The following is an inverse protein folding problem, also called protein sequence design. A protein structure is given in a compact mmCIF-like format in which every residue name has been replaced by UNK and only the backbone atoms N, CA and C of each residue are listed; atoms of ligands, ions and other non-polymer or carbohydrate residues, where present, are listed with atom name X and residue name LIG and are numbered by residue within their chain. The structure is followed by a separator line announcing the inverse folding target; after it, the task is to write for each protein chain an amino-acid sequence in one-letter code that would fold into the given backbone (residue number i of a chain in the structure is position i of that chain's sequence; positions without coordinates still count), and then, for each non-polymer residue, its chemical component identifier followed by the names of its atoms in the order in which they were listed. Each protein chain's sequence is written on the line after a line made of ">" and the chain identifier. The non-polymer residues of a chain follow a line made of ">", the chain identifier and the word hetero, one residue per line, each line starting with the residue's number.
data_IF_394294368580
#
_entry.id   IF_394294368580
#
_cell.length_a   1.000
_cell.length_b   1.000
_cell.length_c   1.000
_cell.angle_alpha   90.00
_cell.angle_beta   90.00
_cell.angle_gamma   90.00
#
_symmetry.space_group_name_H-M   'P 1'
#
loop_
_entity.id
_entity.type
_entity.pdbx_description
1 polymer ?
#
# COMPACT_ATOMS: atom_id res chain seq x y z
N UNK A 1 28.18 -19.07 61.88
CA UNK A 1 27.57 -18.26 60.35
C UNK A 1 26.36 -18.93 59.85
N UNK A 2 25.03 -19.25 60.14
CA UNK A 2 23.81 -19.50 59.43
C UNK A 2 23.61 -18.85 58.14
N UNK A 3 23.61 -19.34 57.29
CA UNK A 3 23.93 -19.12 55.93
C UNK A 3 21.76 -19.51 55.20
N UNK A 4 20.98 -18.79 55.68
CA UNK A 4 19.50 -18.88 55.59
C UNK A 4 19.48 -19.02 54.06
N UNK A 5 18.99 -20.46 54.40
CA UNK A 5 18.86 -21.36 53.04
C UNK A 5 17.33 -20.81 51.65
N UNK A 6 16.87 -19.75 53.00
CA UNK A 6 15.21 -19.43 52.32
C UNK A 6 15.59 -18.29 51.08
N UNK A 7 16.89 -17.36 50.61
CA UNK A 7 17.17 -16.69 50.08
C UNK A 7 17.71 -17.27 48.47
N UNK A 8 18.26 -18.60 49.03
CA UNK A 8 19.06 -19.88 47.57
C UNK A 8 17.34 -19.94 47.17
N UNK A 9 16.56 -20.55 47.25
CA UNK A 9 15.48 -20.68 46.83
C UNK A 9 14.78 -20.35 45.61
N UNK A 10 14.43 -19.26 45.71
CA UNK A 10 13.67 -18.23 44.72
C UNK A 10 14.73 -18.29 43.59
N UNK A 11 15.91 -18.13 44.13
CA UNK A 11 16.95 -17.83 42.72
C UNK A 11 17.20 -18.85 41.93
N UNK A 12 17.50 -20.24 42.72
CA UNK A 12 17.11 -21.63 41.88
C UNK A 12 16.38 -21.74 41.00
N UNK A 13 14.58 -21.56 41.53
CA UNK A 13 13.20 -21.60 41.02
C UNK A 13 13.45 -20.45 39.65
N UNK A 14 13.28 -19.22 39.77
CA UNK A 14 13.80 -18.58 38.37
C UNK A 14 14.83 -19.48 37.59
N UNK A 15 16.31 -19.66 37.89
CA UNK A 15 17.34 -19.76 37.41
C UNK A 15 16.51 -21.13 36.50
N UNK A 16 16.21 -22.19 37.16
CA UNK A 16 15.10 -23.19 36.45
C UNK A 16 14.04 -22.72 35.29
N UNK A 17 13.09 -22.19 35.93
CA UNK A 17 12.09 -21.58 35.27
C UNK A 17 12.79 -20.65 33.62
N UNK A 18 13.90 -20.23 33.99
CA UNK A 18 14.90 -19.22 32.89
C UNK A 18 15.46 -20.55 31.81
N UNK A 19 15.91 -21.92 32.10
CA UNK A 19 15.97 -23.06 31.40
C UNK A 19 14.62 -23.34 30.20
N UNK A 20 13.81 -22.98 30.13
CA UNK A 20 12.46 -23.29 29.60
C UNK A 20 11.96 -22.04 28.86
N UNK A 21 12.42 -21.54 27.16
CA UNK A 21 12.34 -20.25 26.67
C UNK A 21 10.95 -20.73 26.12
N UNK A 22 9.92 -19.97 26.08
CA UNK A 22 8.62 -19.89 25.56
C UNK A 22 8.44 -18.72 24.49
N UNK A 23 7.60 -18.83 23.40
CA UNK A 23 7.04 -17.80 22.61
C UNK A 23 6.42 -16.96 23.69
N UNK A 24 6.22 -15.68 23.21
CA UNK A 24 5.63 -14.45 24.16
C UNK A 24 4.58 -14.18 22.75
N UNK A 25 4.37 -14.42 21.85
CA UNK A 25 3.64 -14.20 20.44
C UNK A 25 3.15 -15.12 19.67
N UNK A 26 2.41 -15.42 19.01
CA UNK A 26 1.83 -16.81 18.06
C UNK A 26 2.43 -15.98 16.57
N UNK A 27 2.88 -16.64 15.51
CA UNK A 27 3.96 -16.09 14.54
C UNK A 27 4.90 -17.34 13.72
N UNK A 28 5.59 -16.76 13.11
CA UNK A 28 6.45 -17.38 12.18
C UNK A 28 7.40 -17.54 12.88
N UNK A 29 8.21 -18.69 12.87
CA UNK A 29 10.48 -18.35 13.15
C UNK A 29 10.90 -18.47 11.47
N UNK A 30 11.05 -17.02 11.75
CA UNK A 30 12.01 -16.68 10.24
C UNK A 30 13.54 -16.32 10.50
N UNK A 31 14.29 -16.43 11.91
CA UNK A 31 15.54 -17.00 11.98
C UNK A 31 15.92 -17.71 13.40
N UNK A 32 16.61 -18.75 13.37
CA UNK A 32 16.63 -19.67 14.49
C UNK A 32 18.19 -19.30 14.39
N UNK A 33 18.95 -19.03 15.41
CA UNK A 33 20.09 -19.15 15.92
C UNK A 33 20.46 -19.42 16.92
N UNK A 34 20.04 -20.83 17.65
CA UNK A 34 20.06 -21.68 18.25
C UNK A 34 20.47 -22.97 18.14
N UNK A 35 21.86 -24.06 18.08
CA UNK A 35 22.04 -24.69 17.93
C UNK A 35 22.17 -25.91 19.44
N UNK A 36 22.12 -27.33 18.70
CA UNK A 36 21.99 -27.89 20.13
C UNK A 36 23.29 -28.17 20.38
N UNK A 37 23.42 -28.35 21.70
CA UNK A 37 24.75 -28.39 22.82
C UNK A 37 25.46 -27.45 23.00
N UNK A 38 25.28 -26.36 21.89
CA UNK A 38 25.91 -25.16 22.28
C UNK A 38 25.35 -24.35 23.16
N UNK A 39 25.99 -22.97 23.90
CA UNK A 39 25.86 -22.32 24.65
C UNK A 39 25.50 -20.85 23.94
N UNK A 40 24.04 -20.51 24.10
CA UNK A 40 23.39 -19.56 23.46
C UNK A 40 23.70 -18.40 24.35
N UNK A 41 24.35 -17.22 23.76
CA UNK A 41 24.29 -16.08 24.26
C UNK A 41 23.68 -14.91 23.46
N UNK A 42 22.52 -14.07 23.26
CA UNK A 42 21.77 -13.23 22.41
C UNK A 42 20.59 -13.90 22.34
N UNK A 43 20.28 -12.87 20.95
CA UNK A 43 18.61 -13.79 20.29
C UNK A 43 19.05 -15.51 19.94
N UNK A 44 18.08 -16.09 20.26
CA UNK A 44 17.44 -17.48 19.75
C UNK A 44 17.05 -17.46 18.73
N UNK A 45 16.06 -16.69 18.58
CA UNK A 45 15.32 -16.85 17.64
C UNK A 45 14.15 -15.93 17.35
N UNK A 46 14.01 -15.29 15.96
CA UNK A 46 13.19 -14.13 15.79
C UNK A 46 11.50 -14.70 15.04
N UNK A 47 10.99 -14.30 15.63
CA UNK A 47 9.18 -14.83 15.51
C UNK A 47 8.39 -13.21 14.71
N UNK A 48 8.57 -13.38 13.60
CA UNK A 48 7.23 -12.38 13.13
C UNK A 48 6.07 -12.86 13.04
N UNK A 49 4.57 -11.98 13.30
CA UNK A 49 3.72 -11.99 12.66
C UNK A 49 3.57 -11.86 11.21
N UNK A 50 3.07 -13.07 10.74
CA UNK A 50 2.95 -12.93 8.93
C UNK A 50 1.46 -12.50 8.27
N UNK A 51 0.70 -12.93 9.53
CA UNK A 51 -1.22 -13.09 9.38
C UNK A 51 -1.36 -11.29 8.81
N UNK A 52 -0.41 -10.28 10.02
CA UNK A 52 -0.55 -8.89 10.21
C UNK A 52 0.36 -7.70 9.47
N UNK A 53 0.76 -7.83 8.27
CA UNK A 53 2.02 -7.14 7.36
C UNK A 53 1.60 -6.00 7.58
N UNK A 54 2.51 -5.07 7.35
CA UNK A 54 2.39 -3.39 7.14
C UNK A 54 3.16 -3.02 6.24
N UNK A 55 2.74 -1.75 5.45
CA UNK A 55 3.80 -1.49 4.26
C UNK A 55 4.01 0.37 5.16
N UNK A 56 5.50 0.71 5.42
CA UNK A 56 5.52 1.86 5.77
C UNK A 56 5.63 2.95 4.65
N UNK A 57 4.98 3.61 4.64
CA UNK A 57 5.52 4.58 2.78
C UNK A 57 5.99 6.04 3.39
N UNK A 58 6.58 6.73 2.15
CA UNK A 58 6.67 7.93 2.97
C UNK A 58 6.00 8.37 1.78
N UNK A 59 5.02 10.12 1.98
CA UNK A 59 4.41 10.85 1.70
C UNK A 59 4.92 12.12 1.77
N UNK A 60 4.75 12.96 0.13
CA UNK A 60 5.40 14.26 0.12
C UNK A 60 4.50 15.17 1.05
N UNK A 61 4.81 16.38 1.61
CA UNK A 61 3.98 17.38 1.92
C UNK A 61 3.40 18.48 1.23
N UNK A 62 3.43 17.79 -0.19
CA UNK A 62 2.39 18.42 -1.72
C UNK A 62 0.65 17.59 -1.04
N UNK A 63 1.60 16.12 -1.13
CA UNK A 63 -0.02 14.79 -1.11
C UNK A 63 -0.72 14.73 0.15
N UNK A 64 -0.20 15.02 1.41
CA UNK A 64 -1.08 14.72 2.75
C UNK A 64 -1.59 15.27 2.86
N UNK A 65 -2.02 16.85 2.78
CA UNK A 65 -3.10 17.14 2.78
C UNK A 65 -4.60 16.91 2.07
N UNK A 66 -4.30 15.93 1.43
CA UNK A 66 -5.31 14.90 0.33
C UNK A 66 -5.66 13.96 1.11
N UNK A 67 -4.91 12.84 2.18
CA UNK A 67 -5.33 12.23 2.33
C UNK A 67 -5.46 11.63 3.75
N UNK A 68 -6.22 10.91 4.06
CA UNK A 68 -7.27 10.54 5.00
C UNK A 68 -6.74 8.92 5.48
N UNK A 69 -7.14 8.84 6.75
CA UNK A 69 -6.62 7.34 7.33
C UNK A 69 -8.42 6.90 6.48
N UNK A 70 -8.35 5.21 6.48
CA UNK A 70 -9.20 4.74 5.74
C UNK A 70 -9.29 4.49 4.01
N UNK A 71 -8.39 5.31 3.70
CA UNK A 71 -8.18 4.93 2.37
C UNK A 71 -7.61 3.67 1.80
N UNK A 72 -8.04 3.27 0.71
CA UNK A 72 -7.77 1.90 0.15
C UNK A 72 -6.71 2.39 -0.32
N UNK A 73 -5.82 1.00 -0.66
CA UNK A 73 -4.36 1.51 -1.00
C UNK A 73 -3.87 -0.33 -1.76
N UNK A 74 -3.61 -0.19 -3.45
CA UNK A 74 -3.15 -1.36 -4.03
C UNK A 74 -1.13 -1.36 -3.55
N UNK A 75 -0.99 -2.45 -3.44
CA UNK A 75 0.07 -2.91 -3.24
C UNK A 75 0.57 -3.73 -4.24
N UNK A 76 2.27 -3.57 -4.71
CA UNK A 76 2.74 -4.43 -5.76
C UNK A 76 4.54 -4.63 -4.95
N UNK A 77 4.85 -6.18 -5.44
CA UNK A 77 5.80 -5.99 -5.09
C UNK A 77 6.41 -6.65 -6.35
N UNK A 78 8.09 -6.40 -6.44
CA UNK A 78 8.37 -7.51 -7.06
C UNK A 78 8.65 -8.81 -6.65
N UNK A 79 7.92 -9.42 -4.93
CA UNK A 79 7.51 -10.54 -4.62
C UNK A 79 6.70 -11.75 -4.89
N UNK A 80 5.81 -10.57 -5.62
CA UNK A 80 4.21 -11.42 -6.13
C UNK A 80 4.15 -10.13 -7.56
N UNK A 81 3.47 -11.30 -8.80
CA UNK A 81 2.72 -10.92 -9.50
C UNK A 81 1.56 -10.08 -9.48
N UNK A 82 1.21 -10.76 -7.90
CA UNK A 82 -0.16 -9.65 -7.57
C UNK A 82 -0.54 -8.76 -7.25
N UNK A 83 -1.69 -7.79 -7.30
CA UNK A 83 -2.12 -6.54 -6.68
C UNK A 83 -2.57 -6.62 -5.31
N UNK A 84 -1.85 -6.48 -3.93
CA UNK A 84 -2.35 -6.86 -3.16
C UNK A 84 -3.37 -5.36 -2.28
N UNK A 85 -4.59 -5.37 -1.85
CA UNK A 85 -5.23 -4.61 -1.36
C UNK A 85 -4.65 -4.43 0.01
N UNK A 86 -5.03 -2.60 0.57
CA UNK A 86 -4.23 -2.81 2.09
C UNK A 86 -5.20 -1.29 2.01
N UNK A 87 -5.15 -0.74 3.26
CA UNK A 87 -5.99 0.35 4.04
C UNK A 87 -5.06 1.06 5.10
N UNK A 88 -5.02 2.41 4.34
CA UNK A 88 -4.26 3.53 5.05
C UNK A 88 -4.56 3.54 6.08
N UNK A 89 -3.72 3.22 7.70
CA UNK A 89 -4.05 2.58 8.80
C UNK A 89 -3.67 4.21 9.74
N UNK A 90 -2.51 4.78 9.15
CA UNK A 90 -1.66 5.94 10.04
C UNK A 90 -0.91 6.81 9.02
N UNK A 91 -1.30 8.17 9.73
CA UNK A 91 -0.46 9.23 8.97
C UNK A 91 0.44 9.71 10.08
N UNK A 92 1.91 9.84 10.36
CA UNK A 92 2.47 10.71 11.29
C UNK A 92 2.05 12.23 11.25
N UNK A 93 2.10 12.75 12.31
CA UNK A 93 1.49 13.78 12.14
C UNK A 93 3.01 14.85 11.82
N UNK A 94 4.00 14.53 11.81
CA UNK A 94 5.38 14.89 12.06
C UNK A 94 6.15 14.74 10.74
N UNK A 95 6.70 15.72 10.04
CA UNK A 95 7.19 15.31 8.85
C UNK A 95 8.94 15.16 9.56
N UNK A 96 9.66 14.05 8.83
CA UNK A 96 10.93 13.67 8.87
C UNK A 96 11.85 15.01 8.40
N UNK A 97 12.81 14.72 8.52
CA UNK A 97 14.35 15.72 7.98
C UNK A 97 14.34 15.93 6.58
N UNK A 98 12.99 15.24 5.99
CA UNK A 98 13.37 15.90 4.29
C UNK A 98 12.08 16.18 3.84
N UNK A 99 11.11 16.87 4.86
CA UNK A 99 9.63 17.32 4.94
C UNK A 99 8.86 16.26 4.19
N UNK A 100 9.30 15.06 4.78
CA UNK A 100 7.80 14.15 3.70
C UNK A 100 7.44 13.21 5.34
N UNK A 101 6.06 12.82 5.23
CA UNK A 101 5.35 12.09 6.24
C UNK A 101 5.28 10.84 6.21
N UNK A 102 5.94 10.09 7.10
CA UNK A 102 5.35 8.61 7.76
C UNK A 102 4.16 8.06 7.66
N UNK A 103 3.57 6.95 6.83
CA UNK A 103 2.53 6.77 6.99
C UNK A 103 2.85 5.12 6.70
N UNK A 104 1.38 4.41 7.31
CA UNK A 104 1.15 2.76 7.55
C UNK A 104 0.23 2.55 6.69
N UNK A 105 0.20 1.46 6.14
CA UNK A 105 -0.60 0.87 5.28
C UNK A 105 -0.59 -0.49 6.18
N UNK A 106 -2.07 -0.91 6.12
CA UNK A 106 -2.09 -2.36 6.83
C UNK A 106 -2.36 -3.70 5.70
N UNK A 107 -1.91 -4.48 4.97
CA UNK A 107 -2.17 -5.42 4.25
C UNK A 107 -3.93 -6.09 4.55
N UNK A 108 -4.65 -6.09 3.67
CA UNK A 108 -5.63 -6.49 4.03
C UNK A 108 -5.84 -8.26 3.76
N UNK A 109 -6.11 -9.22 4.31
CA UNK A 109 -6.06 -10.42 4.25
C UNK A 109 -5.06 -10.99 4.46
N UNK A 110 -4.97 -12.26 4.58
CA UNK A 110 -3.91 -13.32 5.04
C UNK A 110 -3.50 -14.24 3.51
N UNK A 111 -1.97 -14.41 3.53
CA UNK A 111 -1.47 -15.34 2.65
C UNK A 111 -1.19 -13.84 0.77
N UNK A 112 -1.18 -12.91 1.57
CA UNK A 112 -1.10 -12.05 0.43
C UNK A 112 0.23 -12.04 -1.03
N UNK A 113 1.39 -13.34 -0.30
CA UNK A 113 2.55 -13.31 -1.37
C UNK A 113 3.74 -12.10 -0.49
N UNK A 114 3.14 -11.27 0.03
CA UNK A 114 4.05 -10.25 0.46
C UNK A 114 5.06 -10.69 0.99
N UNK A 115 6.50 -10.68 1.05
CA UNK A 115 7.78 -10.95 2.05
C UNK A 115 8.25 -9.52 2.81
N UNK A 116 8.55 -9.72 4.00
CA UNK A 116 9.35 -9.05 5.00
C UNK A 116 10.57 -8.53 4.38
N UNK A 117 10.48 -7.13 4.22
CA UNK A 117 12.10 -6.80 4.11
C UNK A 117 12.04 -6.88 2.53
N UNK A 118 11.01 -6.67 1.91
CA UNK A 118 11.21 -6.73 0.35
C UNK A 118 10.40 -5.19 -0.17
N UNK A 119 11.35 -4.19 -0.71
CA UNK A 119 10.82 -3.10 -1.12
C UNK A 119 9.10 -3.61 -1.72
N UNK A 120 8.38 -2.59 -1.67
CA UNK A 120 6.69 -2.49 -1.85
C UNK A 120 6.14 -1.20 -2.60
N UNK A 121 5.58 -1.18 -3.82
CA UNK A 121 4.53 0.25 -4.53
C UNK A 121 3.65 0.22 -3.91
N UNK A 122 3.13 1.54 -3.33
CA UNK A 122 1.62 1.27 -2.86
C UNK A 122 1.19 2.81 -3.63
N UNK A 123 -0.14 2.59 -4.34
CA UNK A 123 -0.99 3.59 -4.53
C UNK A 123 -2.13 3.70 -4.14
N UNK A 124 -2.20 5.03 -3.20
CA UNK A 124 -3.08 5.38 -2.61
C UNK A 124 -3.97 6.33 -3.14
N UNK A 125 -5.81 5.05 -3.17
CA UNK A 125 -6.85 5.46 -3.89
C UNK A 125 -7.86 7.20 -3.43
N UNK A 126 -7.50 7.83 -3.57
CA UNK A 126 -8.11 9.27 -3.30
C UNK A 126 -9.78 9.27 -3.54
N UNK A 127 -9.77 9.06 -4.79
CA UNK A 127 -11.27 9.30 -4.68
C UNK A 127 -11.99 7.83 -6.30
N UNK A 128 -12.59 7.20 -6.00
CA UNK A 128 -13.09 6.21 -6.98
C UNK A 128 -14.36 6.94 -7.87
N UNK A 129 -14.81 7.11 -8.60
CA UNK A 129 -15.96 7.42 -9.28
C UNK A 129 -16.26 6.70 -10.44
N UNK A 130 -17.60 5.88 -9.93
CA UNK A 130 -18.16 4.81 -10.98
C UNK A 130 -18.93 5.66 -12.48
N UNK A 131 -19.10 4.90 -13.59
CA UNK A 131 -20.22 4.95 -14.75
C UNK A 131 -19.61 6.85 -14.79
N UNK A 132 -18.07 6.39 -15.08
CA UNK A 132 -17.97 8.02 -15.65
C UNK A 132 -17.26 7.75 -16.91
N UNK A 133 -17.44 8.40 -18.00
CA UNK A 133 -16.28 8.52 -19.43
C UNK A 133 -15.11 8.53 -19.44
N UNK A 134 -14.06 8.29 -19.75
CA UNK A 134 -12.68 8.58 -19.58
C UNK A 134 -12.26 8.32 -21.06
N UNK A 135 -11.48 9.35 -21.08
CA UNK A 135 -10.32 9.09 -22.60
C UNK A 135 -8.93 9.61 -22.07
N UNK A 136 -7.86 9.07 -23.17
CA UNK A 136 -6.63 9.65 -23.25
C UNK A 136 -6.90 11.07 -22.98
N UNK A 137 -5.71 11.57 -22.17
CA UNK A 137 -5.49 12.93 -22.00
C UNK A 137 -5.57 13.65 -23.34
N UNK A 138 -4.65 13.16 -24.76
CA UNK A 138 -4.04 13.20 -25.97
C UNK A 138 -5.48 13.27 -26.94
N UNK A 139 -7.16 12.85 -26.34
CA UNK A 139 -8.03 12.77 -27.41
C UNK A 139 -8.64 13.69 -27.06
N UNK A 140 -8.39 15.11 -25.87
CA UNK A 140 -9.27 15.89 -25.84
C UNK A 140 -8.16 17.23 -26.77
N UNK A 141 -9.43 17.94 -27.41
CA UNK A 141 -8.63 18.67 -28.01
C UNK A 141 -9.57 19.96 -27.17
N UNK A 142 -8.68 21.08 -27.92
CA UNK A 142 -9.30 22.67 -27.30
C UNK A 142 -9.48 23.78 -28.72
N UNK A 143 -10.97 24.02 -28.60
CA UNK A 143 -11.07 25.10 -29.87
C UNK A 143 -10.24 26.25 -29.25
N UNK A 144 -10.42 27.29 -30.36
CA UNK A 144 -9.97 28.64 -29.99
C UNK A 144 -10.67 29.59 -28.92
N UNK A 145 -11.81 29.32 -28.59
CA UNK A 145 -12.79 29.72 -28.00
C UNK A 145 -12.72 29.26 -26.30
N UNK A 146 -11.56 27.90 -26.31
CA UNK A 146 -11.38 27.31 -25.04
C UNK A 146 -12.43 26.66 -24.59
N UNK A 147 -13.43 26.12 -25.75
CA UNK A 147 -14.19 24.68 -25.58
C UNK A 147 -13.31 23.25 -25.62
N UNK A 148 -13.24 22.55 -24.75
CA UNK A 148 -13.17 21.29 -25.63
C UNK A 148 -13.72 20.31 -25.83
N UNK A 149 -13.14 19.96 -26.82
CA UNK A 149 -14.16 18.70 -27.71
C UNK A 149 -13.40 17.25 -27.45
N UNK A 150 -14.14 16.23 -27.73
CA UNK A 150 -13.53 14.73 -28.65
C UNK A 150 -14.25 14.50 -29.79
N UNK A 151 -12.88 13.82 -29.95
CA UNK A 151 -13.31 12.96 -31.89
C UNK A 151 -14.30 11.90 -31.69
N UNK A 152 -15.51 12.31 -32.48
CA UNK A 152 -16.06 10.76 -32.05
C UNK A 152 -16.15 10.19 -34.18
N UNK A 153 -16.03 8.73 -33.99
CA UNK A 153 -15.60 8.66 -35.02
C UNK A 153 -17.51 8.27 -35.65
N UNK A 154 -17.75 8.59 -37.43
CA UNK A 154 -19.14 8.67 -37.37
C UNK A 154 -19.14 7.95 -38.66
N UNK A 155 -18.36 7.58 -39.33
CA UNK A 155 -18.04 6.38 -40.01
C UNK A 155 -16.63 5.88 -41.21
N UNK A 156 -16.82 5.30 -42.08
CA UNK A 156 -16.15 5.23 -42.78
C UNK A 156 -14.70 3.81 -42.08
N UNK A 157 -13.65 3.37 -42.71
CA UNK A 157 -12.21 2.39 -42.52
C UNK A 157 -11.22 3.20 -43.44
N UNK A 158 -10.35 2.51 -42.47
CA UNK A 158 -8.69 3.19 -43.10
C UNK A 158 -9.04 4.55 -42.79
N UNK A 159 -8.50 5.13 -44.07
CA UNK A 159 -8.08 6.54 -44.53
C UNK A 159 -9.55 7.11 -44.89
N UNK A 160 -10.39 6.61 -45.15
CA UNK A 160 -11.62 7.64 -45.62
C UNK A 160 -12.63 7.98 -44.30
N UNK A 161 -11.58 7.19 -42.91
CA UNK A 161 -12.73 7.48 -41.75
C UNK A 161 -13.32 9.09 -41.44
N UNK A 162 -14.38 9.53 -41.01
CA UNK A 162 -15.27 10.23 -40.77
C UNK A 162 -15.40 10.52 -39.63
N UNK A 163 -15.31 11.80 -39.19
CA UNK A 163 -14.79 12.19 -37.23
C UNK A 163 -16.26 13.98 -37.28
N UNK A 164 -17.16 13.33 -36.02
CA UNK A 164 -17.73 14.48 -35.74
C UNK A 164 -17.07 15.32 -34.15
N UNK A 165 -16.53 16.23 -34.08
CA UNK A 165 -16.66 17.28 -32.72
C UNK A 165 -17.81 16.93 -31.78
N UNK A 166 -17.40 16.47 -30.26
CA UNK A 166 -18.48 16.18 -29.45
C UNK A 166 -18.04 17.05 -28.54
N UNK A 167 -18.70 18.17 -27.69
CA UNK A 167 -18.29 18.97 -26.86
C UNK A 167 -18.13 18.03 -25.41
N UNK A 168 -17.76 18.26 -24.89
CA UNK A 168 -16.90 17.58 -23.50
C UNK A 168 -16.79 18.73 -22.62
N UNK A 169 -17.37 18.79 -21.37
CA UNK A 169 -16.76 19.02 -20.19
C UNK A 169 -15.56 18.27 -19.26
N UNK A 170 -14.29 18.59 -19.08
CA UNK A 170 -13.25 17.72 -18.45
C UNK A 170 -13.60 17.92 -16.88
N UNK A 171 -13.77 16.51 -16.19
CA UNK A 171 -13.82 16.55 -15.22
C UNK A 171 -12.49 16.43 -14.38
N UNK A 172 -11.84 15.18 -13.28
CA UNK A 172 -11.05 14.63 -12.57
C UNK A 172 -9.61 14.44 -13.81
N UNK A 173 -8.60 14.57 -13.57
CA UNK A 173 -7.49 14.01 -14.38
C UNK A 173 -6.52 13.05 -13.70
N UNK A 174 -6.33 12.26 -14.30
CA UNK A 174 -4.88 11.46 -13.55
C UNK A 174 -3.69 11.53 -15.02
N UNK A 175 -2.84 11.23 -14.69
CA UNK A 175 -1.44 10.82 -15.44
C UNK A 175 -2.06 10.73 -16.97
N UNK A 176 -2.71 10.15 -17.38
CA UNK A 176 -3.12 9.37 -18.27
C UNK A 176 -4.48 9.42 -18.91
N UNK A 177 -5.60 9.50 -18.38
CA UNK A 177 -6.63 9.68 -18.35
C UNK A 177 -7.45 11.29 -17.65
N UNK A 178 -8.56 11.83 -18.83
CA UNK A 178 -9.19 12.57 -18.60
C UNK A 178 -11.16 11.84 -18.05
N UNK A 179 -11.34 12.55 -17.41
CA UNK A 179 -13.05 11.87 -17.20
C UNK A 179 -13.36 13.06 -18.02
N UNK A 180 -14.50 12.79 -18.63
CA UNK A 180 -15.31 13.64 -20.07
C UNK A 180 -16.98 13.60 -19.25
N UNK A 181 -17.39 15.04 -19.49
CA UNK A 181 -19.05 15.02 -19.37
C UNK A 181 -19.33 15.36 -20.44
N UNK A 182 -20.45 14.93 -20.89
CA UNK A 182 -20.93 15.40 -22.41
C UNK A 182 -22.50 14.38 -22.39
N UNK A 183 -23.64 15.19 -23.38
CA UNK A 183 -24.56 14.60 -23.46
C UNK A 183 -25.03 14.28 -24.35
N UNK A 184 -24.08 13.62 -25.45
CA UNK A 184 -23.91 12.96 -26.60
C UNK A 184 -22.74 11.72 -26.63
N UNK A 185 -22.80 11.79 -25.41
CA UNK A 185 -21.93 10.42 -25.13
C UNK A 185 -22.18 8.89 -24.83
N UNK A 186 -21.69 7.94 -25.52
CA UNK A 186 -22.03 6.59 -25.29
C UNK A 186 -20.73 5.87 -25.48
N UNK A 187 -21.02 4.73 -24.98
CA UNK A 187 -19.93 3.68 -24.38
C UNK A 187 -19.62 3.04 -25.58
N UNK A 188 -18.37 2.90 -26.53
CA UNK A 188 -18.10 2.65 -27.64
C UNK A 188 -17.82 3.34 -28.65
N UNK A 189 -18.35 4.91 -28.40
CA UNK A 189 -18.04 5.78 -29.53
C UNK A 189 -16.59 6.00 -29.60
#
# INVERSE_FOLDING_TARGET
>A
MQFSAKKIRPNLRTALENCTLTATMDGTITALDATVGAVCSGTVATIQDMDNLTVEVTIPASSVGRLKTGLQCNITSDATDDTVTGTLTRIDPVANDSGSFGATVTVNGQDSGLLVGIPAKVEIVISTKDNVFTVPRDAVGTNDDGSTYVLRKTGGEGVDMTFEQVAVTEGDTNDYYVEITGSDLNEGD
#
